data_IF_164788870708
#
_entry.id   IF_164788870708
#
_cell.length_a   1.000
_cell.length_b   1.000
_cell.length_c   1.000
_cell.angle_alpha   90.00
_cell.angle_beta   90.00
_cell.angle_gamma   90.00
#
_symmetry.space_group_name_H-M   'P 1'
#
loop_
_entity.id
_entity.type
_entity.pdbx_description
1 polymer ?
#
# COMPACT_ATOMS: atom_id res chain seq x y z
N UNK A 1 6.78 -10.33 39.69
CA UNK A 1 6.84 -10.99 38.58
C UNK A 1 5.36 -10.47 38.14
N UNK A 2 5.68 -9.44 37.31
CA UNK A 2 4.52 -8.48 36.93
C UNK A 2 3.81 -9.07 35.49
N UNK A 3 2.48 -9.80 35.35
CA UNK A 3 2.06 -9.86 34.31
C UNK A 3 1.30 -8.82 33.31
N UNK A 4 2.09 -8.31 32.44
CA UNK A 4 1.77 -7.19 32.14
C UNK A 4 0.37 -7.51 31.06
N UNK A 5 -0.68 -7.87 31.50
CA UNK A 5 -2.16 -7.78 30.56
C UNK A 5 -2.23 -6.41 29.59
N UNK A 6 -2.01 -7.31 28.28
CA UNK A 6 -2.59 -6.42 27.57
C UNK A 6 -3.70 -5.86 27.52
N UNK A 7 -3.84 -4.37 27.25
CA UNK A 7 -5.26 -3.94 26.92
C UNK A 7 -5.83 -4.23 25.52
N UNK A 8 -6.92 -4.57 25.81
CA UNK A 8 -8.21 -4.89 24.35
C UNK A 8 -8.17 -4.23 23.24
N UNK A 9 -7.50 -3.19 23.04
CA UNK A 9 -7.49 -1.48 22.17
C UNK A 9 -6.32 -1.79 21.93
N UNK A 10 -5.25 -2.74 22.14
CA UNK A 10 -3.81 -2.22 22.01
C UNK A 10 -3.55 -2.69 20.24
N UNK A 11 -4.17 -2.09 19.47
CA UNK A 11 -4.32 -2.13 17.92
C UNK A 11 -3.28 -2.83 17.43
N UNK A 12 -3.34 -4.11 16.58
CA UNK A 12 -2.55 -4.86 16.15
C UNK A 12 -1.96 -3.82 14.91
N UNK A 13 -0.48 -4.02 15.11
CA UNK A 13 0.34 -3.51 14.46
C UNK A 13 -0.35 -2.17 13.33
N UNK A 14 0.12 -1.54 13.17
CA UNK A 14 -0.66 -0.44 12.28
C UNK A 14 -0.47 -0.81 10.88
N UNK A 15 -1.33 -1.19 10.43
CA UNK A 15 -1.63 -1.48 8.94
C UNK A 15 -1.03 -0.91 8.05
N UNK A 16 0.36 -0.98 7.10
CA UNK A 16 1.14 0.23 6.15
C UNK A 16 0.09 -0.20 4.95
N UNK A 17 -1.40 -0.29 4.91
CA UNK A 17 -2.09 -0.93 3.76
C UNK A 17 -1.07 -1.63 3.10
N UNK A 18 -0.63 -2.85 3.54
CA UNK A 18 -0.27 -3.89 3.25
C UNK A 18 -1.13 -5.34 3.35
N UNK A 19 -2.39 -5.41 4.22
CA UNK A 19 -3.00 -6.45 4.57
C UNK A 19 -4.45 -5.88 4.37
N UNK A 20 -4.68 -5.87 3.03
CA UNK A 20 -6.18 -5.79 2.85
C UNK A 20 -6.99 -6.34 3.39
N UNK A 21 -6.72 -8.04 4.22
CA UNK A 21 -7.14 -8.76 4.69
C UNK A 21 -8.01 -8.63 5.73
N UNK A 22 -6.95 -7.60 6.44
CA UNK A 22 -7.43 -6.94 7.86
C UNK A 22 -9.25 -6.32 7.88
N UNK A 23 -9.34 -5.58 6.74
CA UNK A 23 -11.00 -5.49 6.39
C UNK A 23 -11.97 -6.37 6.10
N UNK A 24 -12.73 -6.33 6.00
CA UNK A 24 -14.00 -6.87 5.67
C UNK A 24 -14.07 -7.24 4.18
N UNK A 25 -14.15 -8.12 3.43
CA UNK A 25 -13.84 -8.36 1.68
C UNK A 25 -15.10 -7.46 1.56
N UNK A 26 -16.45 -7.74 2.22
CA UNK A 26 -17.66 -6.79 1.58
C UNK A 26 -17.02 -5.00 1.67
N UNK A 27 -17.17 -4.94 2.80
CA UNK A 27 -16.68 -3.15 2.56
C UNK A 27 -15.56 -3.20 1.71
N UNK A 28 -14.26 -4.06 1.68
CA UNK A 28 -13.39 -3.61 0.39
C UNK A 28 -13.94 -3.45 -0.99
N UNK A 29 -14.65 -4.30 -1.13
CA UNK A 29 -15.82 -4.70 -2.25
C UNK A 29 -16.99 -3.20 -2.57
N UNK A 30 -17.40 -2.96 -1.52
CA UNK A 30 -18.33 -1.17 -1.85
C UNK A 30 -17.67 -0.21 -2.28
N UNK A 31 -16.09 -0.08 -1.44
CA UNK A 31 -15.32 1.01 -1.43
C UNK A 31 -14.61 0.85 -3.04
N UNK A 32 -14.51 -0.32 -3.41
CA UNK A 32 -13.99 -0.16 -4.66
C UNK A 32 -14.61 -0.43 -5.84
N UNK A 33 -15.95 -0.25 -5.46
CA UNK A 33 -17.09 -0.55 -6.46
C UNK A 33 -17.34 1.12 -6.43
N UNK A 34 -17.45 2.12 -5.41
CA UNK A 34 -17.63 3.58 -5.19
C UNK A 34 -16.29 4.03 -5.71
N UNK A 35 -15.48 3.70 -5.72
CA UNK A 35 -13.74 4.26 -6.07
C UNK A 35 -13.21 3.60 -7.35
N UNK A 36 -13.14 3.16 -8.40
CA UNK A 36 -12.68 2.25 -9.05
C UNK A 36 -11.14 2.97 -8.80
N UNK A 37 -10.38 1.64 -9.13
CA UNK A 37 -9.06 2.27 -9.24
C UNK A 37 -8.42 2.65 -10.42
N UNK A 38 -8.92 1.99 -11.80
CA UNK A 38 -8.52 3.19 -12.63
C UNK A 38 -7.52 3.40 -12.97
N UNK A 39 -6.44 1.85 -13.36
CA UNK A 39 -5.02 2.22 -13.55
C UNK A 39 -3.83 2.83 -12.49
N UNK A 40 -4.97 3.27 -11.61
CA UNK A 40 -3.59 4.28 -10.47
C UNK A 40 -2.37 3.28 -10.40
N UNK A 41 -2.29 2.38 -10.12
CA UNK A 41 -1.55 1.54 -10.41
C UNK A 41 -0.22 1.99 -11.65
N UNK A 42 -0.46 1.74 -12.75
CA UNK A 42 0.54 2.39 -13.54
C UNK A 42 0.99 3.91 -13.40
N UNK A 43 -0.13 4.63 -13.81
CA UNK A 43 -0.12 5.75 -12.83
C UNK A 43 1.08 6.53 -11.88
N UNK A 44 1.24 5.78 -10.88
CA UNK A 44 1.96 6.22 -9.43
C UNK A 44 3.04 5.41 -10.12
N UNK A 45 3.11 4.26 -10.94
CA UNK A 45 4.66 4.19 -11.34
C UNK A 45 5.21 5.41 -12.07
N UNK A 46 4.42 5.59 -13.23
CA UNK A 46 5.33 6.37 -14.26
C UNK A 46 5.33 7.82 -13.77
N UNK A 47 4.70 8.16 -12.40
CA UNK A 47 5.48 9.52 -11.48
C UNK A 47 6.37 9.47 -10.74
N UNK A 48 6.60 8.23 -10.47
CA UNK A 48 7.85 7.47 -9.46
C UNK A 48 9.18 7.72 -10.37
N UNK A 49 8.93 6.79 -11.63
CA UNK A 49 9.68 7.12 -12.46
C UNK A 49 10.14 8.40 -13.17
N UNK A 50 9.37 9.06 -13.33
CA UNK A 50 9.44 10.65 -13.86
C UNK A 50 10.35 11.08 -12.88
N UNK A 51 9.75 11.59 -11.19
CA UNK A 51 10.03 11.74 -10.49
C UNK A 51 12.19 11.19 -10.15
N UNK A 52 12.14 10.03 -10.07
CA UNK A 52 13.31 9.18 -10.11
C UNK A 52 14.22 9.75 -11.01
N UNK A 53 14.06 10.26 -12.58
CA UNK A 53 14.54 10.51 -13.64
C UNK A 53 15.17 12.21 -13.76
N UNK A 54 14.26 12.77 -13.02
CA UNK A 54 14.58 14.42 -12.50
C UNK A 54 15.52 14.27 -11.01
N UNK A 55 15.44 13.30 -10.08
CA UNK A 55 15.63 13.53 -9.14
C UNK A 55 16.60 11.99 -8.26
N UNK A 56 18.15 11.89 -8.87
CA UNK A 56 18.20 10.25 -9.16
C UNK A 56 18.40 10.32 -7.30
N UNK A 57 18.83 10.95 -6.63
CA UNK A 57 18.79 10.73 -4.89
C UNK A 57 17.88 10.83 -4.16
N UNK A 58 16.47 10.56 -4.78
CA UNK A 58 15.17 11.12 -4.12
C UNK A 58 15.00 9.67 -3.51
N UNK A 59 13.95 9.44 -2.62
CA UNK A 59 13.21 8.49 -2.34
C UNK A 59 12.44 8.09 -3.32
N UNK A 60 11.94 8.37 -4.49
CA UNK A 60 11.41 8.01 -5.48
C UNK A 60 12.16 6.90 -6.30
N UNK A 61 13.20 7.37 -6.60
CA UNK A 61 14.39 7.02 -6.68
C UNK A 61 14.99 6.04 -6.36
N UNK A 62 15.05 5.90 -4.99
CA UNK A 62 15.21 4.67 -3.90
C UNK A 62 14.06 4.08 -4.67
N UNK A 63 12.93 3.98 -4.07
CA UNK A 63 11.89 2.92 -4.57
C UNK A 63 12.02 2.44 -5.68
N UNK A 64 11.97 2.87 -6.63
CA UNK A 64 11.84 2.63 -8.30
C UNK A 64 13.11 1.48 -8.28
N UNK A 65 14.54 2.00 -7.98
CA UNK A 65 15.49 0.78 -7.76
C UNK A 65 15.17 -0.30 -6.78
N UNK A 66 14.65 -0.22 -5.59
CA UNK A 66 14.02 -1.08 -4.66
C UNK A 66 12.98 -2.42 -5.20
N UNK A 67 12.43 -1.83 -6.77
CA UNK A 67 11.21 -2.92 -7.36
C UNK A 67 9.90 -2.19 -6.86
N UNK A 68 9.67 -0.89 -7.13
CA UNK A 68 8.03 -0.57 -6.28
C UNK A 68 7.36 -0.72 -7.28
N UNK A 69 7.47 -1.16 -8.93
CA UNK A 69 6.71 -1.50 -9.60
C UNK A 69 5.99 -2.82 -9.49
N UNK A 70 6.84 -3.99 -9.62
CA UNK A 70 6.68 -5.01 -9.17
C UNK A 70 5.16 -5.56 -7.84
N UNK A 71 5.99 -4.04 -6.77
CA UNK A 71 4.99 -4.16 -5.30
C UNK A 71 3.39 -3.31 -5.89
N UNK A 72 3.80 -2.72 -6.65
CA UNK A 72 2.19 -1.98 -7.26
C UNK A 72 1.84 -2.42 -8.24
N UNK A 73 2.01 -3.35 -8.81
CA UNK A 73 1.47 -4.89 -9.88
C UNK A 73 1.16 -5.38 -9.04
N UNK A 74 1.17 -6.02 -8.13
CA UNK A 74 0.91 -7.05 -7.20
C UNK A 74 -0.16 -6.85 -6.44
N UNK A 75 -0.25 -5.52 -6.39
CA UNK A 75 -2.04 -4.90 -4.94
C UNK A 75 -3.13 -5.81 -5.79
N UNK A 76 -3.35 -6.33 -4.52
CA UNK A 76 -4.10 -7.45 -4.50
C UNK A 76 -5.78 -7.11 -4.23
N UNK A 77 -5.82 -5.75 -4.17
CA UNK A 77 -7.25 -5.06 -5.05
C UNK A 77 -7.63 -4.49 -6.84
N UNK A 78 -6.29 -5.06 -7.28
CA UNK A 78 -6.27 -4.92 -8.40
C UNK A 78 -7.22 -5.92 -9.62
N UNK A 79 -7.71 -7.24 -8.61
CA UNK A 79 -7.95 -8.36 -9.14
C UNK A 79 -9.34 -8.83 -8.34
#
# INVERSE_FOLDING_TARGET
MIRRVRPPWRVRRRSRGRRPEDFPARLRAEVLERNPRLGLGEELIACFRDQAGRKPDSLAATFVRNGLAGRIEANALDR
#
